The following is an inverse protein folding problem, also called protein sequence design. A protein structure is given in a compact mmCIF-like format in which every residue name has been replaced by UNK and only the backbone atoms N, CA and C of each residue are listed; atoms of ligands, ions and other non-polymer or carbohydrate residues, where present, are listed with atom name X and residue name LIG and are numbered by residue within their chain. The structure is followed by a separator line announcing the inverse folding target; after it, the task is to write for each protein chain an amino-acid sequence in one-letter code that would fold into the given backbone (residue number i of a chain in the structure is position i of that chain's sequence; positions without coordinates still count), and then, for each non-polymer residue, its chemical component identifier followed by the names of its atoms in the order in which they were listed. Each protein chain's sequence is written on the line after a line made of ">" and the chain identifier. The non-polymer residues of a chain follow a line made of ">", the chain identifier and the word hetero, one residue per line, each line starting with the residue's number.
data_IF_263782858712
#
_entry.id   IF_263782858712
#
_cell.length_a   1.000
_cell.length_b   1.000
_cell.length_c   1.000
_cell.angle_alpha   90.00
_cell.angle_beta   90.00
_cell.angle_gamma   90.00
#
_symmetry.space_group_name_H-M   'P 1'
#
loop_
_entity.id
_entity.type
_entity.pdbx_description
1 polymer ?
#
# COMPACT_ATOMS: atom_id res chain seq x y z
N UNK A 1 -3.77 -1.65 -11.45
CA UNK A 1 -5.45 -1.64 -11.01
C UNK A 1 -5.49 -3.02 -11.16
N UNK A 2 -5.51 -3.94 -12.16
CA UNK A 2 -6.17 -5.14 -11.83
C UNK A 2 -5.54 -6.05 -10.53
N UNK A 3 -4.19 -5.96 -10.25
CA UNK A 3 -4.40 -6.46 -9.11
C UNK A 3 -4.46 -5.95 -8.12
N UNK A 4 -4.99 -4.70 -7.61
CA UNK A 4 -5.31 -3.59 -6.72
C UNK A 4 -5.68 -5.04 -5.68
N UNK A 5 -6.98 -6.09 -5.74
CA UNK A 5 -7.07 -6.61 -4.56
C UNK A 5 -6.11 -7.46 -4.39
N UNK A 6 -5.17 -8.30 -4.86
CA UNK A 6 -3.66 -8.62 -4.38
C UNK A 6 -3.27 -8.06 -3.19
N UNK A 7 -2.94 -6.38 -4.00
CA UNK A 7 -2.73 -5.56 -2.96
C UNK A 7 -3.05 -5.15 -1.48
N UNK A 8 -4.52 -5.23 -1.92
CA UNK A 8 -5.33 -5.07 -0.45
C UNK A 8 -5.32 -6.50 0.68
N UNK A 9 -5.63 -7.60 0.13
CA UNK A 9 -5.10 -9.08 0.92
C UNK A 9 -4.02 -9.11 1.41
N UNK A 10 -2.54 -8.80 1.26
CA UNK A 10 -0.82 -8.23 1.57
C UNK A 10 -1.42 -7.16 2.59
N UNK A 11 -1.99 -5.98 2.38
CA UNK A 11 -1.81 -5.11 3.24
C UNK A 11 -2.89 -5.06 4.28
N UNK A 12 -3.97 -5.82 4.22
CA UNK A 12 -4.36 -6.07 5.22
C UNK A 12 -4.04 -7.74 6.06
N UNK A 13 -3.16 -7.99 6.09
CA UNK A 13 -2.33 -9.13 6.49
C UNK A 13 -1.54 -8.54 7.56
N UNK A 14 -1.09 -7.03 7.68
CA UNK A 14 -0.24 -6.38 8.03
C UNK A 14 -1.23 -5.18 9.10
N UNK A 15 -1.78 -4.78 9.02
CA UNK A 15 -2.68 -3.47 9.44
C UNK A 15 -4.29 -4.03 10.17
N UNK A 16 -4.93 -5.36 9.60
CA UNK A 16 -5.91 -5.50 10.26
C UNK A 16 -7.11 -4.90 9.86
N UNK A 17 -7.75 -4.52 10.59
CA UNK A 17 -9.35 -3.79 10.62
C UNK A 17 -9.13 -2.66 10.71
N UNK A 18 -8.36 -1.74 11.37
CA UNK A 18 -8.38 -0.76 11.76
C UNK A 18 -6.72 -0.31 10.82
N UNK A 19 -6.64 -0.13 9.27
CA UNK A 19 -5.55 0.32 8.90
C UNK A 19 -5.45 2.26 8.72
N UNK A 20 -4.54 2.54 9.09
CA UNK A 20 -4.24 3.49 8.82
C UNK A 20 -4.43 4.74 7.25
N UNK A 21 -5.19 5.42 7.39
CA UNK A 21 -5.50 6.29 6.31
C UNK A 21 -5.19 6.75 5.10
N UNK A 22 -5.47 5.96 3.75
CA UNK A 22 -4.94 6.10 2.65
C UNK A 22 -4.93 6.37 1.73
N UNK A 23 -4.79 6.50 0.44
CA UNK A 23 -5.01 6.96 -0.71
C UNK A 23 -4.21 6.05 -1.68
N UNK A 24 -5.09 5.76 -2.81
CA UNK A 24 -4.27 4.87 -3.65
C UNK A 24 -4.35 4.89 -4.97
N UNK A 25 -3.58 5.08 -6.36
CA UNK A 25 -4.12 5.53 -7.71
C UNK A 25 -3.37 4.60 -8.13
N UNK A 26 -3.65 4.32 -9.44
CA UNK A 26 -3.10 3.89 -10.27
C UNK A 26 -2.83 4.16 -11.68
N UNK A 27 -1.94 3.89 -12.86
CA UNK A 27 -1.13 4.08 -13.78
C UNK A 27 0.08 5.21 -14.09
N UNK A 28 1.12 4.64 -13.35
CA UNK A 28 2.22 4.88 -13.07
C UNK A 28 3.07 3.50 -14.03
N UNK A 29 4.27 3.72 -14.24
CA UNK A 29 5.86 2.85 -14.43
C UNK A 29 6.23 2.56 -12.87
N UNK A 30 6.55 1.90 -12.47
CA UNK A 30 7.12 2.10 -10.73
C UNK A 30 8.60 1.77 -11.09
N UNK A 31 9.74 2.19 -10.22
CA UNK A 31 11.42 1.89 -10.71
C UNK A 31 10.95 0.66 -10.27
N UNK A 32 11.98 0.47 -11.15
CA UNK A 32 12.55 -1.14 -11.13
C UNK A 32 11.66 -2.07 -11.93
N UNK A 33 10.30 -1.99 -12.50
CA UNK A 33 9.45 -2.43 -12.89
C UNK A 33 8.40 -3.16 -11.71
N UNK A 34 8.50 -2.56 -10.69
CA UNK A 34 7.78 -2.66 -8.97
C UNK A 34 6.32 -3.37 -9.65
N UNK A 35 5.38 -3.84 -8.75
CA UNK A 35 3.99 -3.69 -9.06
C UNK A 35 3.09 -2.88 -8.15
N UNK A 36 4.10 -2.46 -7.10
CA UNK A 36 3.24 -1.20 -6.21
C UNK A 36 4.46 -0.60 -5.88
N UNK A 37 4.24 0.84 -5.09
CA UNK A 37 5.00 1.50 -4.40
C UNK A 37 4.27 1.80 -3.39
N UNK A 38 4.67 1.75 -1.88
CA UNK A 38 3.37 2.47 -0.50
C UNK A 38 4.73 3.65 -0.16
N UNK A 39 4.41 4.90 0.21
CA UNK A 39 4.89 6.33 1.08
C UNK A 39 4.30 5.54 2.55
N UNK A 40 4.18 6.07 3.29
CA UNK A 40 3.84 6.14 4.70
C UNK A 40 4.70 7.30 5.48
N UNK A 41 3.46 7.83 6.43
CA UNK A 41 4.13 8.81 7.41
C UNK A 41 3.33 8.35 8.88
N UNK A 42 4.53 8.08 9.63
CA UNK A 42 4.40 7.42 10.77
C UNK A 42 4.58 8.40 12.54
N UNK A 43 4.16 8.23 13.30
CA UNK A 43 4.86 8.40 14.59
C UNK A 43 6.09 8.03 15.25
N UNK A 44 7.16 8.11 15.52
CA UNK A 44 7.84 7.79 16.74
C UNK A 44 7.50 6.89 17.21
N UNK A 45 8.17 5.51 17.30
CA UNK A 45 7.46 5.39 19.02
C UNK A 45 8.20 5.66 20.32
N UNK A 46 7.95 5.87 21.45
CA UNK A 46 8.26 6.25 22.65
C UNK A 46 9.11 4.86 23.40
#
# INVERSE_FOLDING_TARGET
>A
MSTFKEMNNAYAEFFGAEPPTRITVGGAKFPLGAAVENECIARVAN
#
